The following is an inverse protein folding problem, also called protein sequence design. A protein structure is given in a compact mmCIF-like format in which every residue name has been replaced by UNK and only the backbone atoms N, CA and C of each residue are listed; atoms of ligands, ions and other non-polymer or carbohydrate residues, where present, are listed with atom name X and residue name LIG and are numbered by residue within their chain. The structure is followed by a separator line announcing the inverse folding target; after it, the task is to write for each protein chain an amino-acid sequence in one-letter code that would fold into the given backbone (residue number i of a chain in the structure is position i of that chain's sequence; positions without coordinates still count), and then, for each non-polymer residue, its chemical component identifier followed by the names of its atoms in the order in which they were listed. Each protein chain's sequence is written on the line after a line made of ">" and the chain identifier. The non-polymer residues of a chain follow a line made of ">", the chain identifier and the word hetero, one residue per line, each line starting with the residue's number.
data_IF_021747963638
#
_entry.id   IF_021747963638
#
_cell.length_a   1.000
_cell.length_b   1.000
_cell.length_c   1.000
_cell.angle_alpha   90.00
_cell.angle_beta   90.00
_cell.angle_gamma   90.00
#
_symmetry.space_group_name_H-M   'P 1'
#
loop_
_entity.id
_entity.type
_entity.pdbx_description
1 polymer ?
#
# COMPACT_ATOMS: atom_id res chain seq x y z
N UNK A 1 -2.06 5.23 4.88
CA UNK A 1 -2.89 4.75 5.90
C UNK A 1 -4.01 5.61 6.68
N UNK A 2 -4.97 5.87 6.68
CA UNK A 2 -5.96 6.50 7.40
C UNK A 2 -5.98 5.76 8.81
N UNK A 3 -5.79 6.94 10.14
CA UNK A 3 -5.99 6.36 11.00
C UNK A 3 -7.68 7.03 11.93
N UNK A 4 -7.52 6.22 13.00
CA UNK A 4 -8.65 6.34 13.64
C UNK A 4 -8.70 8.10 14.77
N UNK A 5 -9.47 8.69 15.29
CA UNK A 5 -9.37 9.91 16.11
C UNK A 5 -8.49 9.48 17.58
N UNK A 6 -8.50 8.34 18.04
CA UNK A 6 -7.50 8.11 18.78
C UNK A 6 -6.14 7.25 18.73
N UNK A 7 -5.72 7.55 17.54
CA UNK A 7 -4.48 7.13 16.85
C UNK A 7 -4.36 5.62 17.31
N UNK A 8 -5.25 4.55 17.32
CA UNK A 8 -4.49 3.57 18.25
C UNK A 8 -4.80 2.45 16.84
N UNK A 9 -5.66 2.25 15.69
CA UNK A 9 -5.57 1.69 14.58
C UNK A 9 -5.55 2.40 12.98
N UNK A 10 -5.68 1.46 12.15
CA UNK A 10 -5.62 2.24 10.89
C UNK A 10 -7.51 1.45 10.75
N UNK A 11 -7.94 2.52 10.24
CA UNK A 11 -9.46 2.34 9.86
C UNK A 11 -9.39 2.22 8.02
N UNK A 12 -8.62 2.84 7.58
CA UNK A 12 -8.26 2.38 6.16
C UNK A 12 -7.40 3.26 5.48
N UNK A 13 -7.33 3.02 3.90
CA UNK A 13 -6.31 3.43 3.15
C UNK A 13 -6.73 4.67 1.69
N UNK A 14 -6.06 5.35 1.57
CA UNK A 14 -5.86 6.37 0.13
C UNK A 14 -4.77 5.48 -0.20
N UNK A 15 -5.00 4.83 -1.40
CA UNK A 15 -4.18 4.25 -2.21
C UNK A 15 -4.27 5.12 -4.22
N UNK A 16 -3.21 5.39 -4.68
CA UNK A 16 -3.28 5.90 -6.09
C UNK A 16 -1.81 6.08 -6.70
N UNK A 17 -1.60 7.31 -7.35
CA UNK A 17 -0.45 7.48 -7.93
C UNK A 17 0.53 8.86 -6.81
N UNK A 18 -0.50 8.87 -5.75
CA UNK A 18 0.11 9.93 -4.48
C UNK A 18 0.38 11.64 -4.92
N UNK A 19 0.51 11.85 -3.96
CA UNK A 19 0.99 13.50 -3.78
C UNK A 19 2.61 14.27 -4.39
N UNK A 20 1.90 15.67 -5.55
CA UNK A 20 2.84 15.71 -6.32
C UNK A 20 3.24 17.08 -5.29
N UNK A 21 4.51 17.37 -5.01
CA UNK A 21 4.89 18.09 -4.14
C UNK A 21 5.12 19.79 -5.02
N UNK A 22 5.03 19.63 -5.87
CA UNK A 22 5.79 20.52 -6.88
C UNK A 22 4.63 20.68 -7.44
N UNK A 23 4.05 20.13 -7.55
CA UNK A 23 2.38 20.59 -8.23
C UNK A 23 1.44 21.20 -7.05
N UNK A 24 1.65 20.86 -6.39
CA UNK A 24 0.91 21.12 -4.55
C UNK A 24 -0.33 20.07 -4.93
N UNK A 25 -0.41 18.90 -5.58
CA UNK A 25 -1.64 18.26 -5.85
C UNK A 25 -1.38 17.11 -5.90
N UNK A 26 -2.48 16.03 -6.25
CA UNK A 26 -2.83 14.95 -6.33
C UNK A 26 -2.49 14.50 -7.54
N UNK A 27 -1.10 13.73 -8.13
CA UNK A 27 -0.97 13.10 -9.25
C UNK A 27 -2.14 13.01 -10.09
N UNK A 28 -3.13 12.05 -9.81
CA UNK A 28 -4.10 11.46 -10.54
C UNK A 28 -5.36 11.08 -9.88
N UNK A 29 -5.69 12.85 -9.17
CA UNK A 29 -7.64 11.92 -8.05
C UNK A 29 -8.26 11.76 -8.33
N UNK A 30 -9.14 11.36 -9.73
CA UNK A 30 -9.99 10.87 -9.84
C UNK A 30 -9.43 9.11 -10.13
N UNK A 31 -8.28 8.93 -10.09
CA UNK A 31 -8.33 7.59 -9.72
C UNK A 31 -7.36 7.01 -8.92
N UNK A 32 -8.11 8.03 -7.18
CA UNK A 32 -7.35 7.48 -6.59
C UNK A 32 -8.58 6.72 -6.08
N UNK A 33 -8.16 5.60 -5.05
CA UNK A 33 -9.38 5.01 -3.90
C UNK A 33 -8.83 4.69 -3.08
N UNK A 34 -10.55 4.85 -2.19
CA UNK A 34 -9.94 5.01 -0.65
C UNK A 34 -11.14 3.84 0.01
N UNK A 35 -10.45 3.38 0.62
CA UNK A 35 -11.03 1.83 1.56
C UNK A 35 -11.34 1.83 2.84
N UNK A 36 -12.04 1.94 2.97
CA UNK A 36 -11.96 1.18 4.74
C UNK A 36 -12.20 0.00 5.38
N UNK A 37 -11.43 -0.43 6.58
CA UNK A 37 -10.73 -1.83 6.79
C UNK A 37 -12.16 -2.14 7.36
N UNK A 38 -12.61 -3.02 7.40
CA UNK A 38 -13.46 -4.25 8.18
C UNK A 38 -13.17 -5.15 9.31
N UNK A 39 -11.63 -4.95 9.50
CA UNK A 39 -10.92 -6.16 10.35
C UNK A 39 -9.43 -5.01 10.43
N UNK A 40 -9.21 -5.40 11.65
CA UNK A 40 -7.85 -4.79 12.30
C UNK A 40 -6.60 -5.36 11.50
N UNK A 41 -6.34 -4.16 11.10
CA UNK A 41 -4.75 -4.37 10.30
C UNK A 41 -3.23 -4.33 11.27
N UNK A 42 -2.50 -5.02 11.70
CA UNK A 42 -1.41 -4.97 12.56
C UNK A 42 0.05 -4.02 11.99
N UNK A 43 1.07 -4.27 12.82
CA UNK A 43 2.22 -3.98 12.07
C UNK A 43 2.95 -4.94 11.44
N UNK A 44 2.86 -6.06 11.26
CA UNK A 44 3.13 -7.52 10.57
C UNK A 44 2.31 -7.41 9.29
N UNK A 45 1.12 -7.01 9.23
CA UNK A 45 0.36 -6.81 8.49
C UNK A 45 0.78 -5.87 6.94
N UNK A 46 1.39 -4.74 7.71
CA UNK A 46 1.51 -3.26 7.01
C UNK A 46 3.15 -4.06 6.68
N UNK A 47 4.03 -4.69 7.34
CA UNK A 47 5.35 -5.15 7.17
C UNK A 47 4.91 -5.91 5.59
N UNK A 48 4.21 -6.78 5.70
CA UNK A 48 4.46 -7.98 4.20
C UNK A 48 3.77 -7.18 3.43
N UNK A 49 2.64 -6.13 3.55
CA UNK A 49 2.07 -5.82 2.29
C UNK A 49 3.14 -4.16 2.09
N UNK A 50 4.38 -3.56 2.85
CA UNK A 50 5.16 -2.99 2.11
C UNK A 50 6.10 -3.81 1.30
N UNK A 51 6.66 -5.23 2.09
CA UNK A 51 7.67 -6.04 1.28
C UNK A 51 6.59 -6.59 -0.54
N UNK A 52 5.40 -6.91 -0.31
CA UNK A 52 5.07 -7.37 -1.70
C UNK A 52 4.65 -6.05 -2.12
N UNK A 53 4.85 -4.86 -2.09
CA UNK A 53 4.58 -3.09 -2.52
C UNK A 53 5.86 -3.20 -3.53
N UNK A 54 7.28 -3.72 -2.66
CA UNK A 54 8.65 -3.85 -3.29
C UNK A 54 9.04 -4.72 -4.21
N UNK A 55 8.35 -5.80 -4.44
CA UNK A 55 8.12 -6.94 -5.42
C UNK A 55 7.41 -6.47 -6.50
N UNK A 56 6.08 -6.20 -6.28
CA UNK A 56 5.38 -5.40 -7.49
C UNK A 56 6.06 -3.89 -8.06
N UNK A 57 6.73 -3.43 -7.65
CA UNK A 57 7.50 -2.21 -7.99
C UNK A 57 8.54 -2.25 -8.95
N UNK A 58 9.13 -3.33 -8.30
CA UNK A 58 10.11 -3.99 -9.61
C UNK A 58 9.85 -4.76 -10.62
N UNK A 59 8.76 -5.38 -10.36
CA UNK A 59 8.30 -6.15 -11.64
C UNK A 59 7.49 -5.16 -13.19
N UNK A 60 6.91 -4.02 -12.25
CA UNK A 60 5.98 -2.84 -12.76
C UNK A 60 6.82 -1.79 -13.41
N UNK A 61 8.19 -1.50 -13.03
CA UNK A 61 8.89 -0.20 -13.06
C UNK A 61 9.66 -0.30 -14.46
N UNK A 62 9.13 0.59 -15.56
CA UNK A 62 9.90 0.55 -16.60
C UNK A 62 11.25 1.25 -16.22
N UNK A 63 11.71 1.11 -15.30
CA UNK A 63 12.90 1.81 -15.33
C UNK A 63 14.26 1.52 -16.51
N UNK A 64 14.79 2.19 -16.97
CA UNK A 64 15.51 1.91 -18.15
C UNK A 64 16.38 0.72 -17.86
N UNK A 65 16.63 -0.60 -18.28
CA UNK A 65 17.29 -1.87 -18.16
C UNK A 65 16.25 -2.54 -16.41
N UNK A 66 15.22 -1.85 -15.94
CA UNK A 66 15.30 -3.08 -14.87
C UNK A 66 14.91 -4.69 -15.14
N UNK A 67 13.95 -4.82 -15.88
CA UNK A 67 13.49 -6.13 -16.45
C UNK A 67 14.00 -6.79 -18.11
N UNK A 68 14.71 -5.65 -18.14
CA UNK A 68 15.52 -6.20 -19.40
C UNK A 68 16.97 -6.90 -18.80
N UNK A 69 17.34 -6.07 -18.02
CA UNK A 69 18.16 -6.90 -17.21
C UNK A 69 17.85 -8.39 -16.18
N UNK A 70 16.68 -8.43 -16.30
CA UNK A 70 16.65 -9.80 -15.38
C UNK A 70 16.00 -10.97 -16.43
N UNK A 71 16.70 -11.89 -16.42
CA UNK A 71 16.31 -12.98 -17.28
C UNK A 71 15.24 -13.59 -17.06
N UNK A 72 14.32 -14.08 -17.80
CA UNK A 72 13.03 -15.03 -17.71
C UNK A 72 12.96 -15.87 -16.18
N UNK A 73 14.13 -16.58 -15.84
CA UNK A 73 14.06 -17.67 -14.31
C UNK A 73 13.85 -15.96 -13.56
N UNK A 74 14.63 -14.87 -13.04
CA UNK A 74 14.68 -14.25 -12.26
C UNK A 74 12.95 -13.28 -12.42
N UNK A 75 12.49 -12.96 -13.39
CA UNK A 75 11.04 -12.42 -13.27
C UNK A 75 10.46 -13.44 -12.69
N UNK A 76 10.34 -14.65 -13.10
CA UNK A 76 9.09 -15.78 -12.58
C UNK A 76 9.62 -15.62 -10.94
N UNK A 77 10.92 -15.82 -10.58
CA UNK A 77 11.42 -15.69 -9.06
C UNK A 77 10.59 -14.49 -7.84
N UNK A 78 10.49 -13.84 -8.94
CA UNK A 78 9.66 -12.27 -8.43
C UNK A 78 8.26 -12.02 -8.87
N UNK A 79 7.76 -13.13 -9.38
CA UNK A 79 6.16 -13.23 -9.71
C UNK A 79 6.09 -14.39 -8.65
N UNK A 80 6.89 -15.29 -7.90
CA UNK A 80 6.24 -16.27 -7.16
C UNK A 80 6.16 -16.18 -5.93
N UNK A 81 7.86 -15.10 -5.44
CA UNK A 81 7.86 -14.26 -4.46
C UNK A 81 6.69 -13.37 -4.03
N UNK A 82 6.26 -12.77 -4.84
CA UNK A 82 4.60 -11.61 -5.08
C UNK A 82 3.41 -12.39 -4.71
N UNK A 83 3.79 -13.65 -5.50
CA UNK A 83 1.98 -14.65 -5.50
C UNK A 83 2.42 -15.17 -3.65
N UNK A 84 3.31 -15.29 -3.37
CA UNK A 84 3.77 -16.33 -1.95
C UNK A 84 3.34 -15.40 -1.12
N UNK A 85 3.86 -14.40 -0.98
CA UNK A 85 3.34 -12.90 -0.29
C UNK A 85 2.26 -12.07 -0.16
N UNK A 86 1.66 -12.72 -1.13
CA UNK A 86 0.06 -12.07 -1.27
C UNK A 86 -0.79 -13.12 -0.88
N UNK A 87 -0.55 -14.25 -1.04
CA UNK A 87 -1.15 -15.60 -0.54
C UNK A 87 -1.33 -15.86 1.17
N UNK A 88 -0.04 -15.30 1.19
CA UNK A 88 0.35 -15.55 3.11
C UNK A 88 -0.63 -14.30 3.81
N UNK A 89 -0.42 -12.78 2.67
CA UNK A 89 -0.83 -11.80 3.63
C UNK A 89 -3.08 -12.09 3.57
N UNK A 90 -3.40 -12.93 2.52
CA UNK A 90 -5.08 -13.39 2.33
C UNK A 90 -5.04 -14.25 3.25
N UNK A 91 -4.16 -15.36 3.01
CA UNK A 91 -4.82 -16.72 3.20
C UNK A 91 -3.90 -17.03 4.82
N UNK A 92 -4.36 -16.09 6.24
CA UNK A 92 -3.88 -16.23 7.13
C UNK A 92 -4.01 -17.34 8.00
N UNK A 93 -3.54 -18.09 8.62
CA UNK A 93 -4.02 -19.15 9.27
C UNK A 93 -4.70 -18.82 10.46
N UNK A 94 -4.44 -17.53 11.45
CA UNK A 94 -5.66 -16.89 12.03
C UNK A 94 -6.09 -15.66 11.34
N UNK A 95 -7.79 -15.85 11.18
CA UNK A 95 -8.02 -14.70 10.66
C UNK A 95 -8.06 -13.45 11.63
N UNK A 96 -8.25 -12.32 11.05
CA UNK A 96 -7.78 -11.00 11.90
C UNK A 96 -9.51 -10.72 12.27
N UNK A 97 -9.04 -10.21 13.57
CA UNK A 97 -10.41 -9.52 13.99
C UNK A 97 -10.94 -8.41 13.30
N UNK A 98 -12.38 -8.87 13.41
CA UNK A 98 -13.72 -8.18 12.88
C UNK A 98 -13.63 -6.74 13.35
N UNK A 99 -14.10 -5.89 12.57
CA UNK A 99 -13.73 -4.84 13.36
C UNK A 99 -15.29 -3.69 12.37
N UNK A 100 -15.91 -3.03 12.47
CA UNK A 100 -17.19 -2.53 12.24
C UNK A 100 -16.06 -1.19 11.26
N UNK A 101 -16.55 -1.06 9.55
CA UNK A 101 -15.35 -0.07 9.12
C UNK A 101 -16.17 1.54 9.26
N UNK A 102 -14.88 2.13 10.01
CA UNK A 102 -15.40 3.95 10.18
C UNK A 102 -14.91 4.56 8.83
N UNK A 103 -15.41 5.30 8.54
CA UNK A 103 -15.44 6.13 7.22
C UNK A 103 -14.80 7.18 7.45
N UNK A 104 -13.69 8.22 7.09
CA UNK A 104 -13.32 9.24 7.70
C UNK A 104 -14.34 10.38 6.68
N UNK A 105 -14.01 11.28 7.71
CA UNK A 105 -15.04 12.30 7.39
C UNK A 105 -14.47 13.17 6.42
N UNK A 106 -13.10 13.42 5.85
CA UNK A 106 -12.34 14.27 4.73
C UNK A 106 -12.10 13.14 3.82
N UNK A 107 -12.74 12.68 3.29
CA UNK A 107 -12.85 11.87 2.19
C UNK A 107 -11.82 11.93 0.63
N UNK A 108 -10.76 11.74 0.30
CA UNK A 108 -10.06 11.69 -0.96
C UNK A 108 -9.04 12.64 -0.61
N UNK A 109 -8.86 13.32 0.37
CA UNK A 109 -7.67 14.16 1.11
C UNK A 109 -6.02 13.39 1.19
N UNK A 110 -5.79 13.39 0.07
CA UNK A 110 -3.96 13.61 0.32
C UNK A 110 -3.31 14.43 1.03
N UNK A 111 -3.62 14.39 2.58
CA UNK A 111 -3.06 14.80 3.88
C UNK A 111 -2.11 14.99 4.03
N UNK A 112 -1.17 15.55 4.50
CA UNK A 112 0.52 15.90 5.06
C UNK A 112 0.25 14.72 6.11
N UNK A 113 -0.54 15.02 6.63
CA UNK A 113 -1.17 14.09 8.35
C UNK A 113 -1.47 12.84 8.19
N UNK A 114 -1.09 11.87 6.78
CA UNK A 114 -1.28 10.94 6.50
C UNK A 114 0.34 10.64 7.10
N UNK A 115 0.73 10.86 8.68
CA UNK A 115 1.41 11.03 9.30
C UNK A 115 1.99 9.87 9.93
N UNK A 116 2.45 8.57 10.18
CA UNK A 116 3.59 8.56 11.13
C UNK A 116 2.60 7.78 12.24
N UNK A 117 1.84 6.57 12.29
CA UNK A 117 2.03 5.75 13.39
C UNK A 117 2.99 4.65 13.73
N UNK A 118 3.92 5.00 12.84
CA UNK A 118 5.22 4.28 12.80
C UNK A 118 6.35 4.79 11.30
N UNK A 119 7.64 5.31 12.26
CA UNK A 119 8.26 6.24 11.28
C UNK A 119 8.77 5.23 10.15
N UNK A 120 7.50 3.88 9.39
CA UNK A 120 8.28 3.17 8.21
C UNK A 120 7.29 3.59 7.42
N UNK A 121 5.66 4.26 7.27
CA UNK A 121 4.96 3.87 6.65
C UNK A 121 4.94 4.80 5.73
N UNK A 122 5.63 5.17 4.85
CA UNK A 122 5.57 5.77 4.06
C UNK A 122 4.38 5.40 3.01
N UNK A 123 4.08 6.74 2.38
CA UNK A 123 2.39 6.42 1.56
C UNK A 123 1.97 5.22 0.33
N UNK A 124 1.11 4.54 0.46
CA UNK A 124 0.94 3.18 -0.21
C UNK A 124 0.74 4.00 -1.65
N UNK A 125 1.65 4.34 -2.05
CA UNK A 125 2.18 5.03 -4.26
C UNK A 125 2.25 3.76 -4.28
N UNK A 126 1.91 2.95 -5.68
CA UNK A 126 2.16 2.52 -6.98
C UNK A 126 3.29 3.60 -7.67
N UNK A 127 4.57 3.29 -7.69
CA UNK A 127 5.13 4.07 -8.84
C UNK A 127 5.16 3.69 -9.77
N UNK A 128 4.44 4.02 -11.03
CA UNK A 128 5.22 3.45 -12.09
C UNK A 128 5.58 4.73 -12.48
N UNK A 129 6.70 4.45 -13.18
CA UNK A 129 7.70 5.43 -13.60
C UNK A 129 7.96 4.81 -15.31
#
# INVERSE_FOLDING_TARGET
>A
MIVDESRKRYTGVLCGLGWNQSLGSPVLQDHDMELAFDVMIDADDITQINILRTYINKLASDEPNSLLNFGPEKIAQLQNTAREKLLSLICKSKPREAVPPTWYKKSYEWTQKIQRFNSAISEVTIKVH
#
